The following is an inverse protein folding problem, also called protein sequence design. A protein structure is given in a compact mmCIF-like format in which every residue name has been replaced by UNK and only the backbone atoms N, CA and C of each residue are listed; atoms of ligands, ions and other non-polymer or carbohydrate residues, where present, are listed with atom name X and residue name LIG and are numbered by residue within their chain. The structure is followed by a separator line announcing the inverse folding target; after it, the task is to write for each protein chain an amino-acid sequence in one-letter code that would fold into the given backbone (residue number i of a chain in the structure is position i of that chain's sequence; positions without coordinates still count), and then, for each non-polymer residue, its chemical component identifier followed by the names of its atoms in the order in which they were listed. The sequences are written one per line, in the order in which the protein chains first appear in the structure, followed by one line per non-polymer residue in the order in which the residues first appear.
data_IF_782888780190
#
_entry.id   IF_782888780190
#
_cell.length_a   1.000
_cell.length_b   1.000
_cell.length_c   1.000
_cell.angle_alpha   90.00
_cell.angle_beta   90.00
_cell.angle_gamma   90.00
#
_symmetry.space_group_name_H-M   'P 1'
#
loop_
_entity.id
_entity.type
_entity.pdbx_description
1 polymer ?
#
# COMPACT_ATOMS: atom_id res chain seq x y z
N UNK A 1 31.36 -1.17 0.31
CA UNK A 1 30.67 -0.12 -0.54
C UNK A 1 30.07 0.31 -0.06
N UNK A 2 30.02 2.07 -0.01
CA UNK A 2 29.33 3.08 0.77
C UNK A 2 27.69 2.64 -0.14
N UNK A 3 26.82 2.57 1.04
CA UNK A 3 25.53 2.30 0.54
C UNK A 3 24.71 3.74 -0.37
N UNK A 4 24.36 3.58 -1.25
CA UNK A 4 24.05 4.98 -2.11
C UNK A 4 23.12 5.58 -1.37
N UNK A 5 22.32 6.96 -1.72
CA UNK A 5 21.48 8.07 -1.32
C UNK A 5 20.34 7.29 -0.88
N UNK A 6 19.83 6.62 -1.54
CA UNK A 6 18.52 6.56 -0.61
C UNK A 6 18.60 5.51 0.49
N UNK A 7 19.59 4.37 0.16
CA UNK A 7 19.91 4.09 1.73
C UNK A 7 20.82 4.67 2.90
N UNK A 8 20.85 5.67 2.48
CA UNK A 8 21.83 6.66 3.55
C UNK A 8 20.12 7.25 3.70
N UNK A 9 19.31 7.54 3.39
CA UNK A 9 18.18 8.33 3.67
C UNK A 9 16.91 7.28 5.17
N UNK A 10 17.37 5.99 4.30
CA UNK A 10 16.34 4.86 4.90
C UNK A 10 17.00 5.28 6.10
N UNK A 11 18.61 4.89 6.29
CA UNK A 11 19.20 4.75 7.70
C UNK A 11 19.08 6.30 8.72
N UNK A 12 18.87 7.80 7.98
CA UNK A 12 19.01 8.56 8.53
C UNK A 12 17.53 9.08 9.14
N UNK A 13 16.54 8.69 8.38
CA UNK A 13 14.76 8.34 8.63
C UNK A 13 14.87 7.51 10.06
N UNK A 14 15.49 6.44 9.59
CA UNK A 14 15.42 5.24 10.69
C UNK A 14 15.79 5.62 12.43
N UNK A 15 16.80 6.67 11.87
CA UNK A 15 17.77 6.58 13.29
C UNK A 15 16.81 8.03 14.04
N UNK A 16 16.09 8.89 13.28
CA UNK A 16 15.29 10.32 13.61
C UNK A 16 14.12 9.45 14.41
N UNK A 17 13.42 8.48 14.00
CA UNK A 17 12.12 7.91 14.70
C UNK A 17 12.72 7.16 16.20
N UNK A 18 14.23 6.29 15.89
CA UNK A 18 14.65 5.61 17.04
C UNK A 18 14.98 6.89 17.96
N UNK A 19 15.91 8.33 17.53
CA UNK A 19 15.86 9.32 18.52
C UNK A 19 14.39 9.93 19.32
N UNK A 20 13.35 9.93 18.61
CA UNK A 20 12.28 10.12 19.25
C UNK A 20 11.67 9.21 21.02
N UNK A 21 12.33 8.66 20.66
CA UNK A 21 12.33 7.37 21.79
C UNK A 21 11.24 6.82 22.76
N UNK A 22 10.56 7.04 21.73
CA UNK A 22 8.77 6.27 22.39
C UNK A 22 9.15 4.66 23.07
N UNK A 23 7.78 4.74 23.71
CA UNK A 23 8.28 3.08 24.05
C UNK A 23 8.17 2.03 23.28
N UNK A 24 8.82 0.93 23.21
CA UNK A 24 8.37 -0.01 22.59
C UNK A 24 6.84 -0.12 21.98
N UNK A 25 6.19 0.26 20.81
CA UNK A 25 4.65 -0.41 20.57
C UNK A 25 4.47 -1.02 19.85
N UNK A 26 3.43 -1.77 19.90
CA UNK A 26 3.11 -2.87 19.26
C UNK A 26 3.01 -2.96 17.67
N UNK A 27 3.31 -3.71 16.76
CA UNK A 27 3.63 -3.71 15.38
C UNK A 27 1.99 -3.85 14.90
N UNK A 28 1.33 -2.98 13.68
CA UNK A 28 0.11 -3.81 13.62
C UNK A 28 0.16 -3.60 12.28
N UNK A 29 -0.61 -4.98 11.55
CA UNK A 29 -0.51 -4.98 10.41
C UNK A 29 -0.96 -3.53 9.50
N UNK A 30 -0.56 -3.65 8.38
CA UNK A 30 -0.95 -2.44 7.39
C UNK A 30 -0.63 -2.59 5.64
N UNK A 31 -1.51 -2.21 4.57
CA UNK A 31 -1.69 -2.71 3.75
C UNK A 31 -1.71 -0.92 2.88
N UNK A 32 -0.86 -0.78 2.08
CA UNK A 32 -0.69 0.27 0.74
C UNK A 32 -0.76 -0.24 -0.68
N UNK A 33 -1.66 0.33 -1.55
CA UNK A 33 -1.83 -0.14 -2.81
C UNK A 33 -1.11 0.85 -3.82
N UNK A 34 -0.64 0.68 -4.65
CA UNK A 34 0.30 1.40 -5.83
C UNK A 34 -0.77 1.15 -7.37
N UNK A 35 -1.13 1.94 -7.44
CA UNK A 35 -2.22 2.08 -8.73
C UNK A 35 -1.57 2.64 -9.72
N UNK A 36 -0.99 1.68 -10.59
CA UNK A 36 -0.78 2.68 -12.03
C UNK A 36 -1.30 2.67 -13.03
N UNK A 37 -1.69 3.96 -13.87
CA UNK A 37 -1.91 4.17 -15.22
C UNK A 37 -0.33 4.26 -16.11
N UNK A 38 -0.68 3.18 -16.98
CA UNK A 38 0.13 2.65 -17.96
C UNK A 38 0.33 2.72 -19.53
N UNK A 39 -1.06 4.39 -19.33
CA UNK A 39 -0.51 5.33 -20.65
C UNK A 39 0.95 5.49 -20.50
N UNK A 40 1.30 6.35 -22.01
CA UNK A 40 2.45 6.76 -22.66
C UNK A 40 3.58 7.38 -21.62
N UNK A 41 2.43 7.81 -20.63
CA UNK A 41 3.65 8.30 -19.16
C UNK A 41 3.10 7.92 -17.81
N UNK A 42 3.74 6.79 -18.15
CA UNK A 42 3.16 6.42 -16.71
C UNK A 42 3.30 6.91 -15.44
N UNK A 43 1.71 7.03 -14.53
CA UNK A 43 1.42 7.68 -13.44
C UNK A 43 1.18 6.75 -12.41
N UNK A 44 1.54 6.90 -11.62
CA UNK A 44 0.87 6.38 -10.20
C UNK A 44 -0.07 7.34 -8.96
N UNK A 45 -1.51 6.83 -8.56
CA UNK A 45 -2.08 7.05 -7.48
C UNK A 45 -1.21 7.76 -6.24
N UNK A 46 -1.19 9.22 -6.11
CA UNK A 46 -0.73 9.50 -4.68
C UNK A 46 -1.58 10.39 -4.34
N UNK A 47 -1.33 10.79 -2.96
CA UNK A 47 -2.04 11.84 -1.94
C UNK A 47 -1.08 12.38 -1.21
N UNK A 48 -1.08 13.55 -0.35
CA UNK A 48 -0.32 14.33 0.11
C UNK A 48 -1.36 13.80 1.48
N UNK A 49 -0.43 13.41 2.86
CA UNK A 49 -0.73 13.57 3.98
C UNK A 49 -1.37 15.15 4.51
N UNK A 50 -2.30 15.37 5.11
CA UNK A 50 -2.56 16.78 5.69
C UNK A 50 -1.93 16.99 6.86
N UNK A 51 -1.88 17.95 7.24
CA UNK A 51 -0.64 18.97 8.03
C UNK A 51 -0.45 18.02 9.30
N UNK A 52 -2.12 17.54 10.08
CA UNK A 52 -2.23 17.31 11.21
C UNK A 52 -2.26 15.78 11.38
N UNK A 53 -1.75 15.33 10.15
CA UNK A 53 -1.64 13.51 10.01
C UNK A 53 -0.89 12.53 11.45
N UNK A 54 -1.14 11.75 12.02
CA UNK A 54 -0.30 11.77 13.34
C UNK A 54 1.18 10.88 12.91
N UNK A 55 1.27 10.17 11.88
CA UNK A 55 2.24 9.84 11.22
C UNK A 55 2.71 10.12 9.90
N UNK A 56 3.90 11.12 9.95
CA UNK A 56 4.23 11.70 8.54
C UNK A 56 3.71 12.84 8.07
N UNK A 57 3.42 14.01 8.56
CA UNK A 57 2.54 14.65 7.84
C UNK A 57 3.30 15.50 6.48
N UNK A 58 2.69 16.03 5.76
CA UNK A 58 3.24 16.70 4.49
C UNK A 58 4.07 15.91 3.28
N UNK A 59 4.39 14.52 3.67
CA UNK A 59 4.53 14.50 2.83
C UNK A 59 3.28 13.06 1.65
N UNK A 60 3.88 13.29 0.14
CA UNK A 60 3.28 11.82 -0.24
C UNK A 60 3.26 10.44 -0.03
N UNK A 61 2.37 10.14 -0.44
CA UNK A 61 2.24 8.55 -0.10
C UNK A 61 1.15 7.86 -1.29
N UNK A 62 1.31 6.68 -1.31
CA UNK A 62 0.24 5.74 -1.73
C UNK A 62 -0.79 5.85 -0.66
N UNK A 63 -2.07 5.30 -1.35
CA UNK A 63 -3.12 5.49 -0.23
C UNK A 63 -2.97 4.09 0.55
N UNK A 64 -3.52 3.91 1.84
CA UNK A 64 -3.21 2.51 2.79
C UNK A 64 -3.53 3.01 4.13
N UNK A 65 -3.59 1.89 5.20
CA UNK A 65 -3.65 1.99 6.43
C UNK A 65 -3.94 0.70 6.99
N UNK A 66 -4.24 0.55 8.26
CA UNK A 66 -4.43 -0.45 8.84
C UNK A 66 -5.43 -1.41 8.88
N UNK A 67 -4.74 -2.99 8.81
CA UNK A 67 -5.69 -4.05 8.41
C UNK A 67 -6.77 -4.04 10.41
N UNK A 68 -8.60 -3.85 9.43
CA UNK A 68 -9.61 -3.57 10.50
C UNK A 68 -10.31 -4.72 11.10
N UNK A 69 -11.39 -4.97 11.47
CA UNK A 69 -12.13 -6.04 11.77
C UNK A 69 -12.87 -6.35 10.03
N UNK A 70 -13.40 -5.61 9.94
CA UNK A 70 -14.24 -5.98 8.18
C UNK A 70 -13.44 -6.85 7.08
N UNK A 71 -12.35 -6.01 6.86
CA UNK A 71 -11.44 -6.86 6.29
C UNK A 71 -11.22 -8.12 6.65
N UNK A 72 -11.35 -8.66 8.02
CA UNK A 72 -10.85 -9.79 8.53
C UNK A 72 -12.20 -10.79 8.10
N UNK A 73 -13.48 -9.83 8.63
CA UNK A 73 -14.61 -11.07 8.36
C UNK A 73 -15.21 -10.86 6.30
N UNK A 74 -14.82 -10.10 5.62
CA UNK A 74 -14.72 -10.16 4.34
C UNK A 74 -14.06 -10.92 3.63
N UNK A 75 -12.89 -11.37 3.81
CA UNK A 75 -11.55 -12.16 3.39
C UNK A 75 -11.89 -13.45 3.34
N UNK A 76 -13.18 -13.74 4.42
CA UNK A 76 -13.36 -15.58 4.57
C UNK A 76 -14.10 -15.76 3.30
N UNK A 77 -14.26 -14.42 2.39
CA UNK A 77 -15.46 -14.83 1.35
C UNK A 77 -14.61 -14.39 0.15
N UNK A 78 -13.62 -13.46 -0.33
CA UNK A 78 -13.02 -13.17 -0.60
C UNK A 78 -11.68 -13.22 -0.39
N UNK A 79 -10.90 -14.16 -1.57
CA UNK A 79 -9.49 -14.61 -1.25
C UNK A 79 -8.62 -13.70 -2.42
N UNK A 80 -7.22 -13.38 -1.95
CA UNK A 80 -6.48 -13.38 -3.00
C UNK A 80 -5.88 -14.63 -3.70
N UNK A 81 -5.39 -14.65 -5.25
CA UNK A 81 -5.07 -16.04 -5.86
C UNK A 81 -4.16 -16.63 -4.98
N UNK A 82 -4.00 -18.00 -5.23
CA UNK A 82 -2.72 -18.51 -4.38
C UNK A 82 -1.30 -18.34 -4.79
N UNK A 83 -0.69 -17.54 -5.75
CA UNK A 83 0.46 -17.58 -5.99
C UNK A 83 0.76 -15.97 -5.10
N UNK A 84 -0.02 -15.10 -5.41
CA UNK A 84 -0.10 -13.97 -4.12
C UNK A 84 -0.22 -14.65 -2.95
N UNK A 85 -0.82 -15.61 -2.39
CA UNK A 85 -1.14 -15.89 -0.98
C UNK A 85 0.51 -16.85 -0.55
N UNK A 86 1.39 -17.34 -1.65
CA UNK A 86 2.34 -17.94 -1.41
C UNK A 86 3.63 -17.15 -1.03
N UNK A 87 3.28 -16.03 -1.77
CA UNK A 87 4.17 -14.96 -1.88
C UNK A 87 4.20 -14.29 -0.24
N UNK A 88 2.74 -14.33 0.06
CA UNK A 88 2.96 -13.23 1.31
C UNK A 88 2.69 -14.47 2.99
N UNK A 89 2.78 -15.80 2.31
CA UNK A 89 3.41 -16.57 3.34
C UNK A 89 5.00 -16.63 3.98
N UNK A 90 5.60 -16.07 2.88
CA UNK A 90 6.94 -16.04 2.55
C UNK A 90 7.89 -14.93 4.31
N UNK A 91 8.56 -15.57 4.99
CA UNK A 91 9.32 -14.84 5.97
C UNK A 91 8.08 -14.20 6.65
N UNK A 92 6.56 -14.86 6.91
CA UNK A 92 5.59 -14.32 7.53
C UNK A 92 4.97 -15.58 7.97
N UNK A 93 4.46 -15.35 9.46
CA UNK A 93 2.99 -16.09 10.27
C UNK A 93 1.64 -16.15 9.76
N UNK A 94 1.70 -15.26 9.22
CA UNK A 94 -0.38 -14.46 9.01
C UNK A 94 -0.70 -16.17 7.87
N UNK A 95 -1.96 -16.00 8.67
CA UNK A 95 -2.67 -17.23 7.45
C UNK A 95 -3.33 -16.61 6.34
N UNK A 96 -3.96 -17.77 5.41
CA UNK A 96 -4.56 -16.53 4.28
C UNK A 96 -5.63 -16.19 4.81
N UNK A 97 -6.45 -16.05 5.79
CA UNK A 97 -7.25 -15.16 5.90
C UNK A 97 -6.82 -13.36 6.71
N UNK A 98 -6.05 -13.59 7.19
CA UNK A 98 -4.77 -12.28 7.63
C UNK A 98 -4.02 -11.57 5.69
N UNK A 99 -3.44 -12.68 5.30
CA UNK A 99 -3.10 -12.83 3.94
C UNK A 99 -4.55 -11.83 3.00
N UNK A 100 -5.06 -11.93 3.26
CA UNK A 100 -6.48 -11.74 2.00
C UNK A 100 -7.05 -10.26 2.93
N UNK A 101 -7.10 -10.71 4.17
CA UNK A 101 -7.58 -9.09 4.66
C UNK A 101 -6.64 -7.71 4.59
N UNK A 102 -5.27 -8.42 4.41
CA UNK A 102 -4.14 -6.88 3.65
C UNK A 102 -4.86 -6.29 2.43
N UNK A 103 -5.00 -7.57 1.94
CA UNK A 103 -5.20 -6.75 0.35
C UNK A 103 -6.84 -5.89 0.28
N UNK A 104 -7.76 -6.42 0.78
CA UNK A 104 -8.76 -5.27 1.23
C UNK A 104 -8.40 -4.43 2.03
N UNK A 105 -8.03 -4.72 2.76
CA UNK A 105 -7.42 -3.09 3.63
C UNK A 105 -7.08 -2.22 2.64
N UNK A 106 -6.13 -2.59 1.39
CA UNK A 106 -5.48 -2.02 0.69
C UNK A 106 -6.63 -1.26 -0.28
N UNK A 107 -7.89 -2.23 -0.69
CA UNK A 107 -8.58 -1.62 -1.53
C UNK A 107 -9.95 -0.61 -0.40
N UNK A 108 -9.79 -1.34 0.64
CA UNK A 108 -10.93 -0.15 1.53
C UNK A 108 -10.25 1.03 1.25
N UNK A 109 -9.24 1.10 2.10
CA UNK A 109 -8.43 2.31 2.69
C UNK A 109 -8.44 3.08 1.03
N UNK A 110 -8.42 2.61 -0.12
CA UNK A 110 -8.07 3.18 -1.36
C UNK A 110 -9.36 4.39 -1.75
N UNK A 111 -10.47 3.47 -1.39
CA UNK A 111 -11.90 4.09 -1.62
C UNK A 111 -11.99 5.06 -0.42
N UNK A 112 -11.78 4.65 0.37
CA UNK A 112 -12.22 5.94 2.00
C UNK A 112 -10.96 6.98 1.70
N UNK A 113 -10.09 7.09 1.27
CA UNK A 113 -8.92 8.24 1.01
C UNK A 113 -9.51 8.81 -0.39
N UNK A 114 -9.72 8.41 -1.33
CA UNK A 114 -9.54 8.70 -3.15
C UNK A 114 -10.79 8.72 -3.40
N UNK A 115 -11.78 8.13 -3.10
CA UNK A 115 -13.34 7.60 -3.45
C UNK A 115 -13.02 6.40 -4.85
N UNK A 116 -12.10 5.66 -5.10
CA UNK A 116 -11.69 5.02 -5.90
C UNK A 116 -12.26 3.53 -5.39
N UNK A 117 -12.89 2.91 -6.40
CA UNK A 117 -12.74 1.57 -6.16
C UNK A 117 -12.44 0.54 -7.25
N UNK A 118 -11.61 -0.56 -6.53
CA UNK A 118 -11.30 -1.92 -6.98
C UNK A 118 -11.94 -2.78 -7.14
N UNK A 119 -12.32 -3.34 -8.08
CA UNK A 119 -13.50 -4.46 -8.29
C UNK A 119 -14.49 -4.27 -9.30
N UNK A 120 -15.77 -4.75 -9.04
CA UNK A 120 -16.74 -5.42 -10.21
C UNK A 120 -17.73 -4.31 -9.62
N UNK A 121 -18.53 -3.71 -10.34
CA UNK A 121 -19.89 -3.50 -10.39
C UNK A 121 -20.87 -4.53 -10.93
N UNK A 122 -21.83 -5.19 -9.92
CA UNK A 122 -22.77 -6.46 -10.40
C UNK A 122 -23.98 -6.31 -9.94
N UNK A 123 -25.22 -6.86 -10.90
CA UNK A 123 -26.40 -7.08 -10.84
C UNK A 123 -26.16 -7.89 -9.73
N UNK A 124 -26.77 -8.03 -8.56
CA UNK A 124 -26.48 -9.08 -7.94
C UNK A 124 -27.35 -8.93 -6.03
N UNK A 125 -27.31 -9.74 -5.50
CA UNK A 125 -27.49 -9.41 -4.16
C UNK A 125 -26.28 -9.07 -3.66
N UNK A 126 -26.66 -8.21 -2.61
CA UNK A 126 -25.57 -7.55 -2.59
C UNK A 126 -24.79 -8.30 -1.58
N UNK A 127 -23.45 -7.71 -1.04
CA UNK A 127 -22.54 -8.32 -0.13
C UNK A 127 -23.44 -8.05 0.93
N UNK A 128 -23.33 -8.96 2.09
CA UNK A 128 -23.54 -8.48 3.22
C UNK A 128 -23.48 -7.80 3.60
N UNK A 129 -24.37 -6.23 4.52
CA UNK A 129 -23.91 -5.50 4.95
C UNK A 129 -22.85 -5.49 6.15
N UNK A 130 -21.34 -5.56 5.69
CA UNK A 130 -20.66 -5.37 6.36
C UNK A 130 -19.72 -4.37 7.05
N UNK A 131 -20.78 -2.98 6.44
CA UNK A 131 -20.11 -1.75 6.24
C UNK A 131 -18.69 -1.80 5.82
N UNK A 132 -18.58 -2.07 4.58
CA UNK A 132 -17.13 -2.21 4.11
C UNK A 132 -17.33 -2.14 2.92
N UNK A 133 -16.36 -1.44 1.87
CA UNK A 133 -15.93 -0.03 2.42
C UNK A 133 -17.25 0.90 2.72
N UNK A 134 -16.93 1.54 3.52
CA UNK A 134 -18.37 2.25 4.59
C UNK A 134 -18.84 3.60 3.30
N UNK A 135 -19.96 3.43 3.45
CA UNK A 135 -20.77 4.18 1.76
C UNK A 135 -20.68 3.41 0.29
N UNK A 136 -19.94 2.31 0.56
CA UNK A 136 -19.76 1.72 -1.04
C UNK A 136 -21.04 2.01 -1.56
N UNK A 137 -21.11 1.71 -3.12
CA UNK A 137 -22.47 1.94 -3.85
C UNK A 137 -22.77 0.82 -3.76
N UNK A 138 -23.74 0.55 -3.96
CA UNK A 138 -24.71 -0.75 -3.84
C UNK A 138 -24.47 -1.68 -5.27
N UNK A 139 -23.80 -2.59 -5.08
CA UNK A 139 -23.39 -4.06 -5.93
C UNK A 139 -22.38 -4.06 -6.23
N UNK A 140 -21.10 -3.22 -5.27
CA UNK A 140 -19.80 -3.42 -5.22
C UNK A 140 -19.09 -4.56 -5.11
N UNK A 141 -18.43 -5.44 -5.94
CA UNK A 141 -18.00 -6.17 -5.53
C UNK A 141 -15.96 -6.51 -4.93
N UNK A 142 -15.56 -6.49 -4.24
CA UNK A 142 -13.75 -5.82 -3.91
C UNK A 142 -13.31 -7.68 -4.89
N UNK A 143 -12.36 -6.71 -5.71
CA UNK A 143 -11.70 -8.39 -6.06
C UNK A 143 -10.21 -7.85 -5.98
N UNK A 144 -9.98 -8.57 -4.42
CA UNK A 144 -8.64 -8.84 -3.93
C UNK A 144 -7.27 -9.69 -4.83
N UNK A 145 -8.17 -10.78 -5.52
CA UNK A 145 -6.95 -11.40 -6.71
C UNK A 145 -7.19 -10.08 -7.80
N UNK A 146 -7.03 -8.96 -7.85
CA UNK A 146 -6.22 -8.59 -9.31
C UNK A 146 -5.41 -7.61 -8.18
N UNK A 147 -4.92 -7.23 -6.95
CA UNK A 147 -3.69 -7.19 -6.59
C UNK A 147 -2.82 -8.13 -6.67
N UNK A 148 -1.30 -7.57 -7.15
CA UNK A 148 -0.47 -8.35 -6.86
C UNK A 148 0.84 -7.93 -5.55
N UNK A 149 1.07 -8.68 -5.10
CA UNK A 149 2.51 -8.45 -4.15
C UNK A 149 3.67 -7.51 -4.52
N UNK A 150 3.75 -6.70 -4.07
CA UNK A 150 5.18 -5.52 -4.52
C UNK A 150 5.91 -5.63 -3.34
N UNK A 151 5.89 -5.42 -2.50
CA UNK A 151 7.28 -5.48 -1.11
C UNK A 151 6.22 -5.52 0.46
N UNK A 152 7.57 -5.11 1.31
CA UNK A 152 7.00 -5.59 2.62
C UNK A 152 7.63 -4.49 3.11
N UNK A 153 7.54 -3.89 4.40
CA UNK A 153 8.67 -3.14 5.10
C UNK A 153 8.07 -2.57 6.93
N UNK A 154 8.63 -2.98 7.29
CA UNK A 154 8.61 -2.79 9.07
C UNK A 154 8.78 -1.26 9.14
N UNK A 155 8.24 -1.12 9.90
CA UNK A 155 8.80 0.59 10.54
C UNK A 155 9.75 0.53 11.28
N UNK A 156 10.70 1.24 11.59
CA UNK A 156 11.61 1.25 12.58
C UNK A 156 10.99 1.25 14.14
N UNK A 157 11.82 1.15 14.88
CA UNK A 157 11.25 1.03 16.69
C UNK A 157 11.99 2.96 16.87
N UNK A 158 11.47 3.15 17.97
CA UNK A 158 11.26 4.74 18.28
C UNK A 158 9.78 5.75 18.30
N UNK A 159 9.41 5.42 17.08
CA UNK A 159 8.05 6.24 16.82
C UNK A 159 6.69 5.67 17.82
N UNK A 160 5.84 6.95 17.69
CA UNK A 160 4.67 6.21 18.17
C UNK A 160 3.89 5.31 17.90
N UNK A 161 3.77 5.16 16.70
CA UNK A 161 3.13 4.06 15.70
C UNK A 161 4.43 2.93 15.03
N UNK A 162 3.94 2.04 14.86
CA UNK A 162 4.57 0.82 13.82
C UNK A 162 3.75 0.02 13.38
N UNK A 163 4.40 0.14 11.88
CA UNK A 163 3.41 -1.31 10.91
C UNK A 163 4.23 -2.02 10.46
N UNK A 164 3.72 -2.73 9.99
CA UNK A 164 4.30 -4.13 8.99
C UNK A 164 3.51 -4.24 7.99
N UNK A 165 3.75 -3.42 6.95
CA UNK A 165 3.06 -2.89 5.64
C UNK A 165 3.83 -3.68 4.68
N UNK A 166 2.30 -4.33 4.51
CA UNK A 166 2.16 -4.77 2.52
C UNK A 166 2.02 -4.01 1.60
N UNK A 167 2.67 -3.87 0.85
CA UNK A 167 2.60 -3.02 -0.29
C UNK A 167 1.77 -3.81 -1.67
N UNK A 168 1.09 -3.25 -2.57
CA UNK A 168 0.47 -4.49 -3.83
C UNK A 168 0.21 -3.16 -4.06
N UNK A 169 0.27 -3.94 -5.83
CA UNK A 169 0.49 -3.30 -7.23
C UNK A 169 -0.93 -3.80 -8.01
N UNK A 170 -1.63 -2.91 -8.79
CA UNK A 170 -2.98 -3.35 -9.17
C UNK A 170 -2.72 -2.35 -10.32
N UNK A 171 -2.95 -2.38 -11.70
CA UNK A 171 -3.34 -1.57 -12.71
C UNK A 171 -4.69 -0.33 -12.80
N UNK A 172 -4.70 0.36 -13.43
CA UNK A 172 -6.00 1.79 -13.48
C UNK A 172 -7.03 1.49 -14.28
N UNK A 173 -6.99 0.36 -14.86
CA UNK A 173 -7.70 -0.27 -15.69
C UNK A 173 -8.83 -1.21 -14.24
N UNK A 174 -8.26 -1.91 -13.29
CA UNK A 174 -8.88 -2.38 -12.34
C UNK A 174 -9.96 -1.34 -11.78
N UNK A 175 -10.04 -0.58 -12.22
CA UNK A 175 -10.69 0.34 -11.28
C UNK A 175 -12.30 0.18 -12.02
N UNK A 176 -13.38 0.16 -11.34
CA UNK A 176 -14.69 0.47 -11.69
C UNK A 176 -14.88 2.34 -12.82
N UNK A 177 -14.41 3.47 -11.93
CA UNK A 177 -14.44 4.30 -12.81
C UNK A 177 -13.19 4.53 -13.19
N UNK A 178 -12.21 4.36 -14.31
CA UNK A 178 -10.98 4.54 -14.45
C UNK A 178 -11.07 5.94 -14.42
N UNK A 179 -12.05 6.50 -15.11
CA UNK A 179 -11.85 8.05 -15.47
C UNK A 179 -12.56 8.87 -15.17
N UNK A 180 -12.65 8.89 -13.31
CA UNK A 180 -13.77 9.28 -12.74
C UNK A 180 -12.75 11.10 -12.83
N UNK A 181 -13.75 12.02 -12.86
CA UNK A 181 -13.15 12.87 -13.70
C UNK A 181 -13.05 14.27 -12.03
N UNK A 182 -13.18 13.39 -10.83
CA UNK A 182 -12.64 14.10 -9.53
C UNK A 182 -12.10 12.87 -8.59
N UNK A 183 -11.64 13.21 -7.79
CA UNK A 183 -11.54 12.41 -6.42
C UNK A 183 -12.82 12.99 -5.64
N UNK A 184 -13.53 11.94 -5.02
CA UNK A 184 -14.21 12.32 -4.12
C UNK A 184 -14.46 11.62 -2.87
N UNK A 185 -12.98 11.48 -2.08
CA UNK A 185 -13.08 10.84 -0.85
C UNK A 185 -14.12 10.60 0.51
N UNK A 186 -14.73 9.65 0.72
CA UNK A 186 -15.37 9.54 1.95
C UNK A 186 -14.92 10.40 3.58
N UNK A 187 -13.40 10.34 3.41
CA UNK A 187 -12.38 11.12 4.33
C UNK A 187 -11.71 12.49 3.88
N UNK A 188 -11.02 12.83 4.97
CA UNK A 188 -10.31 14.14 4.76
C UNK A 188 -8.72 13.44 4.88
N UNK A 189 -8.25 12.20 5.04
CA UNK A 189 -6.57 11.75 5.37
C UNK A 189 -5.83 12.62 4.21
N UNK A 190 -6.09 11.86 3.04
CA UNK A 190 -5.41 12.78 2.08
C UNK A 190 -5.67 13.85 1.57
N UNK A 191 -4.82 15.10 1.00
CA UNK A 191 -5.06 16.28 0.68
C UNK A 191 -4.27 16.05 -0.85
N UNK A 192 -4.50 16.80 -1.84
CA UNK A 192 -3.65 17.05 -3.39
C UNK A 192 -3.86 15.37 -3.65
N UNK A 193 -4.64 14.50 -4.07
CA UNK A 193 -5.29 13.47 -4.18
C UNK A 193 -4.90 13.55 -6.06
N UNK A 194 -4.02 12.81 -6.48
CA UNK A 194 -3.58 13.07 -8.03
C UNK A 194 -2.53 11.58 -8.21
N UNK A 195 -3.32 11.66 -9.82
CA UNK A 195 -1.86 10.89 -10.61
C UNK A 195 -0.83 12.08 -10.78
N UNK A 196 0.56 11.03 -10.32
CA UNK A 196 1.40 11.63 -10.37
C UNK A 196 2.72 10.73 -11.71
N UNK A 197 3.28 11.44 -12.30
CA UNK A 197 3.84 10.62 -13.04
C UNK A 197 5.43 10.35 -12.63
N UNK A 198 5.86 8.62 -12.56
CA UNK A 198 6.82 8.52 -12.17
C UNK A 198 8.18 9.07 -12.77
N UNK A 199 8.02 10.03 -13.81
CA UNK A 199 9.39 10.72 -13.64
C UNK A 199 9.48 12.09 -12.87
N UNK A 200 8.20 12.54 -12.39
CA UNK A 200 8.22 13.73 -11.52
C UNK A 200 8.33 13.32 -10.35
N UNK A 201 8.52 11.88 -9.59
CA UNK A 201 8.75 11.60 -7.87
C UNK A 201 9.52 12.24 -7.93
N UNK A 202 10.71 12.66 -8.66
CA UNK A 202 12.38 12.83 -8.07
C UNK A 202 12.16 13.55 -6.69
N UNK A 203 11.68 15.07 -6.83
CA UNK A 203 12.02 16.29 -6.25
C UNK A 203 10.71 16.13 -5.49
N UNK A 204 9.61 15.68 -4.80
CA UNK A 204 8.72 15.39 -4.27
C UNK A 204 8.83 15.05 -2.93
N UNK A 205 8.46 16.00 -1.58
CA UNK A 205 8.68 15.60 -0.80
C UNK A 205 7.77 13.93 -0.07
N UNK A 206 8.56 12.76 -0.30
CA UNK A 206 8.20 11.34 -0.02
C UNK A 206 9.53 10.76 1.04
N UNK A 207 8.80 10.11 1.91
CA UNK A 207 9.55 9.02 2.71
C UNK A 207 10.26 8.46 2.09
N UNK A 208 11.41 7.54 2.50
CA UNK A 208 12.82 6.95 2.09
C UNK A 208 12.01 5.51 1.51
N UNK A 209 10.98 5.17 2.43
CA UNK A 209 10.46 3.83 2.04
C UNK A 209 9.76 3.92 1.18
N UNK A 210 8.91 5.36 1.07
CA UNK A 210 7.86 5.03 -0.94
C UNK A 210 8.79 5.75 -1.78
N UNK A 211 10.01 6.10 -1.92
CA UNK A 211 11.05 5.90 -2.85
C UNK A 211 11.52 5.25 -3.40
N UNK A 212 11.58 4.07 -2.63
CA UNK A 212 12.07 2.45 -2.80
C UNK A 212 11.37 2.00 -3.40
N UNK A 213 9.75 1.90 -3.06
CA UNK A 213 8.94 1.03 -3.55
C UNK A 213 8.51 1.87 -5.14
N UNK A 214 8.53 3.23 -5.39
CA UNK A 214 8.36 4.07 -6.70
C UNK A 214 9.57 3.16 -7.78
N UNK A 215 10.90 3.10 -6.67
CA UNK A 215 12.26 2.46 -8.09
C UNK A 215 11.93 1.16 -7.77
N UNK A 216 11.01 0.32 -7.31
CA UNK A 216 10.94 -1.06 -7.73
C UNK A 216 9.71 -1.13 -8.27
N UNK A 217 8.73 -0.01 -8.62
CA UNK A 217 7.70 -0.47 -9.53
C UNK A 217 8.24 0.59 -10.44
N UNK A 218 9.29 1.20 -10.87
CA UNK A 218 9.49 1.75 -12.33
C UNK A 218 10.35 0.48 -13.11
N UNK A 219 11.26 -0.06 -11.95
CA UNK A 219 11.90 -1.00 -12.31
C UNK A 219 11.44 -2.35 -12.52
N UNK A 220 10.41 -2.70 -12.05
CA UNK A 220 9.42 -4.24 -12.21
C UNK A 220 8.67 -3.97 -13.55
N UNK A 221 7.95 -2.71 -13.82
CA UNK A 221 7.29 -1.99 -14.71
C UNK A 221 8.24 -2.10 -16.05
N UNK A 222 9.73 -1.74 -16.13
CA UNK A 222 10.43 -1.70 -17.20
C UNK A 222 10.51 -3.28 -18.06
N UNK A 223 10.98 -4.41 -16.91
CA UNK A 223 11.32 -5.44 -16.87
C UNK A 223 10.36 -5.98 -17.15
N UNK A 224 9.07 -6.21 -17.45
CA UNK A 224 7.72 -6.70 -17.69
C UNK A 224 7.48 -7.75 -16.20
N UNK A 225 7.32 -7.70 -14.92
CA UNK A 225 7.27 -8.18 -13.79
C UNK A 225 6.77 -7.83 -12.82
N UNK A 226 6.14 -6.08 -13.06
CA UNK A 226 5.35 -5.60 -11.64
C UNK A 226 4.16 -6.57 -11.68
N UNK A 227 3.46 -7.50 -12.10
CA UNK A 227 2.14 -7.47 -11.78
C UNK A 227 2.29 -9.17 -11.92
N UNK A 228 3.55 -9.48 -12.05
CA UNK A 228 3.73 -11.24 -11.21
C UNK A 228 3.80 -11.63 -10.13
N UNK A 229 2.84 -12.90 -9.85
CA UNK A 229 2.87 -12.66 -7.89
C UNK A 229 3.59 -13.49 -7.80
N UNK A 230 4.58 -14.16 -8.94
CA UNK A 230 5.25 -15.42 -8.49
C UNK A 230 6.97 -14.53 -8.40
N UNK A 231 6.92 -13.07 -8.47
CA UNK A 231 8.28 -12.66 -8.99
C UNK A 231 8.69 -11.96 -6.90
N UNK A 232 10.00 -12.64 -6.74
CA UNK A 232 10.20 -11.67 -5.56
C UNK A 232 10.05 -10.43 -4.99
N UNK A 233 9.76 -10.20 -3.91
CA UNK A 233 9.21 -8.89 -3.46
C UNK A 233 10.35 -8.61 -2.25
N UNK A 234 10.83 -7.11 -2.24
CA UNK A 234 11.82 -6.48 -1.30
C UNK A 234 11.26 -6.37 -0.08
N UNK A 235 11.62 -6.87 1.06
CA UNK A 235 11.45 -7.31 2.68
C UNK A 235 12.64 -6.08 3.06
N UNK A 236 11.97 -4.68 3.44
CA UNK A 236 12.57 -3.31 3.97
C UNK A 236 12.19 -3.56 5.58
N UNK A 237 13.59 -3.65 6.30
CA UNK A 237 13.43 -4.06 7.90
C UNK A 237 14.89 -2.64 8.53
N UNK A 238 14.40 -2.85 9.86
CA UNK A 238 15.78 -2.56 10.82
C UNK A 238 16.11 -3.43 11.48
N UNK A 239 17.38 -3.81 11.72
CA UNK A 239 17.86 -5.03 12.82
C UNK A 239 19.18 -4.45 13.31
N UNK A 240 19.13 -4.19 14.02
CA UNK A 240 20.20 -3.98 15.14
C UNK A 240 20.64 -1.97 14.39
N UNK A 241 21.67 -1.96 14.01
CA UNK A 241 22.65 -1.05 13.35
C UNK A 241 22.27 -0.72 11.94
N UNK A 242 21.48 -2.11 11.01
CA UNK A 242 21.53 -1.94 10.31
C UNK A 242 20.02 -1.59 9.40
N UNK A 243 19.67 -1.48 8.43
CA UNK A 243 18.62 -1.68 7.56
C UNK A 243 19.01 -2.79 7.20
N UNK A 244 17.73 -3.38 6.73
CA UNK A 244 18.18 -4.95 5.36
C UNK A 244 17.23 -4.33 4.51
N UNK A 245 17.22 -5.21 3.32
CA UNK A 245 16.37 -5.40 1.92
C UNK A 245 17.07 -6.63 1.32
N UNK A 246 16.34 -7.67 1.77
CA UNK A 246 16.15 -9.00 1.22
C UNK A 246 14.79 -9.29 0.11
N UNK A 247 15.41 -9.85 -0.71
CA UNK A 247 14.11 -10.33 -1.90
C UNK A 247 13.69 -11.86 -1.25
N UNK A 248 12.46 -11.52 -0.88
CA UNK A 248 11.65 -12.92 -0.34
C UNK A 248 10.55 -13.33 -1.65
#
# INVERSE_FOLDING_TARGET
MSAGPLWQKLLKEAAELEALGHPPVAIRPAASLVILDESESPAVLMGRRGRHHRFMPGVFVFPGGGVEPCDRKLAKHHRLNQPALDRLHIESSIDTVEASALALAAIRETFEETGLLIGAQEHGDAEPDLGWPYNAPAGFHPRPQWLTPLARAVTPPGGSHRYDTRFFVTCRSNLVEPDAPQFDPPTLELEDIGWVRLSETGDMPLAAITRAILQDVQSRFVAGTLYDPNHPIPFYRRQGQAFLRDLI
#
